data_IF_817180672498
#
_entry.id   IF_817180672498
#
_cell.length_a   1.000
_cell.length_b   1.000
_cell.length_c   1.000
_cell.angle_alpha   90.00
_cell.angle_beta   90.00
_cell.angle_gamma   90.00
#
_symmetry.space_group_name_H-M   'P 1'
#
loop_
_entity.id
_entity.type
_entity.pdbx_description
1 polymer ?
#
# COMPACT_ATOMS: atom_id res chain seq x y z
N UNK A 1 -21.14 -44.91 35.67
CA UNK A 1 -21.83 -45.41 34.96
C UNK A 1 -22.49 -46.24 35.22
N UNK A 2 -23.47 -46.75 35.32
CA UNK A 2 -24.03 -47.92 35.89
C UNK A 2 -23.62 -49.21 35.59
N UNK A 3 -23.38 -49.99 36.22
CA UNK A 3 -22.53 -51.35 35.80
C UNK A 3 -23.44 -52.19 34.98
N UNK A 4 -22.83 -52.31 33.54
CA UNK A 4 -23.81 -53.16 32.70
C UNK A 4 -24.09 -54.47 32.55
N UNK A 5 -23.34 -55.34 33.48
CA UNK A 5 -23.31 -56.62 33.76
C UNK A 5 -24.48 -57.29 34.89
N UNK A 6 -25.00 -56.01 35.70
CA UNK A 6 -26.31 -56.02 37.06
C UNK A 6 -27.36 -55.50 36.24
N UNK A 7 -27.77 -55.14 34.87
CA UNK A 7 -29.29 -54.91 34.44
C UNK A 7 -29.83 -55.76 34.07
N UNK A 8 -31.29 -55.58 33.86
CA UNK A 8 -32.30 -56.94 33.49
C UNK A 8 -32.33 -56.10 31.98
N UNK A 9 -32.98 -57.09 31.53
CA UNK A 9 -33.21 -56.83 29.69
C UNK A 9 -34.35 -55.87 29.31
N UNK A 10 -35.20 -54.85 30.54
CA UNK A 10 -36.17 -54.16 30.44
C UNK A 10 -35.15 -52.67 30.12
N UNK A 11 -34.46 -52.66 31.67
CA UNK A 11 -33.86 -51.58 32.08
C UNK A 11 -32.30 -51.05 30.93
N UNK A 12 -32.02 -52.42 30.42
CA UNK A 12 -30.98 -52.40 29.40
C UNK A 12 -31.57 -51.39 28.25
N UNK A 13 -32.89 -51.68 27.66
CA UNK A 13 -33.71 -51.26 26.32
C UNK A 13 -33.98 -49.92 26.79
N UNK A 14 -34.38 -49.62 27.92
CA UNK A 14 -34.96 -48.38 28.17
C UNK A 14 -33.61 -47.37 28.36
N UNK A 15 -31.89 -47.77 28.78
CA UNK A 15 -30.72 -47.29 28.42
C UNK A 15 -30.78 -47.09 26.77
N UNK A 16 -30.68 -47.87 26.28
CA UNK A 16 -30.28 -47.89 25.14
C UNK A 16 -31.50 -46.56 23.92
N UNK A 17 -32.64 -46.26 24.54
CA UNK A 17 -33.56 -45.71 23.35
C UNK A 17 -33.18 -44.12 24.02
N UNK A 18 -32.99 -44.03 25.85
CA UNK A 18 -32.06 -42.75 25.90
C UNK A 18 -31.02 -42.35 25.61
N UNK A 19 -30.29 -43.55 25.18
CA UNK A 19 -28.58 -43.10 24.50
C UNK A 19 -28.67 -42.72 23.07
N UNK A 20 -30.10 -43.65 22.50
CA UNK A 20 -30.16 -43.40 21.29
C UNK A 20 -30.81 -42.05 20.74
N UNK A 21 -31.94 -41.37 21.72
CA UNK A 21 -32.31 -39.95 21.76
C UNK A 21 -30.84 -38.85 22.40
N UNK A 22 -30.15 -38.78 22.93
CA UNK A 22 -29.09 -38.36 23.17
C UNK A 22 -28.22 -37.95 22.08
N UNK A 23 -27.82 -39.48 21.06
CA UNK A 23 -27.12 -39.25 20.06
C UNK A 23 -27.70 -38.47 19.16
N UNK A 24 -29.18 -38.70 18.76
CA UNK A 24 -30.43 -37.68 17.87
C UNK A 24 -30.30 -36.16 18.59
N UNK A 25 -30.54 -35.68 19.31
CA UNK A 25 -29.97 -34.55 20.20
C UNK A 25 -28.40 -33.77 19.55
N UNK A 26 -28.00 -34.43 20.02
CA UNK A 26 -26.25 -34.31 19.01
C UNK A 26 -26.04 -33.94 17.89
N UNK A 27 -26.56 -34.98 17.50
CA UNK A 27 -26.68 -35.04 15.68
C UNK A 27 -27.07 -33.97 15.13
N UNK A 28 -28.29 -33.46 15.66
CA UNK A 28 -29.15 -32.40 14.77
C UNK A 28 -28.29 -31.44 15.15
N UNK A 29 -27.56 -31.25 16.61
CA UNK A 29 -26.67 -29.51 16.83
C UNK A 29 -25.76 -29.82 15.84
N UNK A 30 -25.10 -30.50 15.81
CA UNK A 30 -23.61 -30.95 15.08
C UNK A 30 -23.96 -30.45 13.79
N UNK A 31 -25.63 -30.63 13.23
CA UNK A 31 -25.96 -30.61 11.56
C UNK A 31 -26.50 -29.15 11.71
N UNK A 32 -26.84 -28.30 12.51
CA UNK A 32 -27.00 -27.33 12.47
C UNK A 32 -25.89 -26.32 12.93
N UNK A 33 -25.20 -26.72 13.77
CA UNK A 33 -23.69 -26.11 13.30
C UNK A 33 -22.81 -25.88 12.49
N UNK A 34 -22.73 -27.18 11.70
CA UNK A 34 -22.39 -27.81 10.52
C UNK A 34 -22.75 -26.59 8.78
N UNK A 35 -24.11 -26.46 9.36
CA UNK A 35 -24.64 -25.34 8.40
C UNK A 35 -24.26 -23.86 8.56
N UNK A 36 -24.39 -23.66 10.09
CA UNK A 36 -23.82 -22.34 10.20
C UNK A 36 -22.48 -22.00 9.85
N UNK A 37 -21.91 -22.80 10.46
CA UNK A 37 -19.75 -22.70 10.13
C UNK A 37 -19.77 -22.48 8.47
N UNK A 38 -20.63 -23.70 7.58
CA UNK A 38 -20.49 -23.34 5.86
C UNK A 38 -21.08 -22.18 5.48
N UNK A 39 -22.09 -21.32 5.86
CA UNK A 39 -22.20 -20.00 5.48
C UNK A 39 -21.71 -18.68 6.28
N UNK A 40 -20.73 -19.16 7.26
CA UNK A 40 -19.59 -18.28 7.80
C UNK A 40 -18.74 -18.10 6.54
N UNK A 41 -18.35 -19.48 6.28
CA UNK A 41 -16.69 -20.02 5.50
C UNK A 41 -17.18 -19.39 4.38
N UNK A 42 -18.52 -19.30 3.71
CA UNK A 42 -18.54 -18.76 2.18
C UNK A 42 -18.64 -17.44 2.92
N UNK A 43 -19.13 -16.42 3.95
CA UNK A 43 -18.80 -14.94 3.81
C UNK A 43 -17.51 -14.67 3.94
N UNK A 44 -17.04 -15.37 4.81
CA UNK A 44 -15.43 -14.95 5.30
C UNK A 44 -14.66 -14.87 3.11
N UNK A 45 -15.33 -16.04 2.49
CA UNK A 45 -14.39 -15.79 1.71
C UNK A 45 -14.39 -15.19 0.42
N UNK A 46 -16.20 -14.02 0.48
CA UNK A 46 -16.59 -13.60 -0.44
C UNK A 46 -15.60 -12.13 0.34
N UNK A 47 -15.96 -11.73 1.61
CA UNK A 47 -15.15 -10.58 2.12
C UNK A 47 -13.52 -10.24 1.75
N UNK A 48 -13.00 -11.73 2.46
CA UNK A 48 -11.37 -12.05 1.39
C UNK A 48 -11.36 -11.62 -0.17
N UNK A 49 -12.26 -11.74 -0.89
CA UNK A 49 -11.80 -11.94 -2.54
C UNK A 49 -11.93 -10.17 -2.91
N UNK A 50 -13.29 -9.84 -1.97
CA UNK A 50 -13.74 -8.40 -2.08
C UNK A 50 -12.32 -7.39 -1.67
N UNK A 51 -11.90 -7.86 -0.37
CA UNK A 51 -10.92 -6.83 0.10
C UNK A 51 -9.31 -7.07 -0.54
N UNK A 52 -9.13 -8.20 -1.05
CA UNK A 52 -8.04 -8.84 -2.02
C UNK A 52 -7.80 -7.95 -3.43
N UNK A 53 -9.45 -7.69 -4.20
CA UNK A 53 -9.52 -6.32 -5.41
C UNK A 53 -9.63 -5.29 -4.81
N UNK A 54 -10.35 -5.05 -3.74
CA UNK A 54 -10.22 -3.46 -3.50
C UNK A 54 -8.93 -3.10 -2.99
N UNK A 55 -8.32 -3.53 -1.93
CA UNK A 55 -6.45 -3.24 -2.11
C UNK A 55 -5.55 -3.08 -3.32
N UNK A 56 -5.96 -3.84 -4.52
CA UNK A 56 -5.32 -4.02 -5.29
C UNK A 56 -5.36 -2.99 -6.59
N UNK A 57 -6.91 -2.26 -6.08
CA UNK A 57 -7.02 -1.47 -6.99
C UNK A 57 -6.65 -0.78 -6.46
N UNK A 58 -6.72 -0.02 -5.44
CA UNK A 58 -5.81 0.80 -4.44
C UNK A 58 -4.26 1.56 -5.02
N UNK A 59 -3.59 0.10 -4.81
CA UNK A 59 -2.37 0.04 -5.18
C UNK A 59 -2.29 0.54 -6.38
N UNK A 60 -3.11 0.41 -7.66
CA UNK A 60 -3.00 0.59 -8.93
C UNK A 60 -3.25 2.41 -9.43
N UNK A 61 -4.53 3.01 -8.81
CA UNK A 61 -5.10 4.13 -8.41
C UNK A 61 -3.48 5.22 -8.04
N UNK A 62 -3.11 4.69 -6.96
CA UNK A 62 -1.68 5.32 -5.92
C UNK A 62 -0.46 4.91 -6.82
N UNK A 63 -0.50 4.23 -8.01
CA UNK A 63 0.91 4.25 -8.66
C UNK A 63 0.12 4.84 -9.99
N UNK A 64 -0.84 4.77 -10.45
CA UNK A 64 -1.21 6.11 -11.31
C UNK A 64 -0.89 7.36 -10.58
N UNK A 65 -1.54 7.91 -9.54
CA UNK A 65 -1.62 9.48 -8.71
C UNK A 65 0.46 9.51 -8.63
N UNK A 66 1.20 8.53 -8.08
CA UNK A 66 2.79 8.99 -7.36
C UNK A 66 3.58 8.16 -7.89
N UNK A 67 3.03 7.45 -8.90
CA UNK A 67 4.10 6.82 -9.77
C UNK A 67 5.13 7.38 -10.85
N UNK A 68 6.17 7.30 -11.20
CA UNK A 68 7.06 8.02 -12.14
C UNK A 68 6.71 8.07 -13.49
N UNK A 69 5.97 9.04 -13.37
CA UNK A 69 5.47 9.63 -14.62
C UNK A 69 6.46 11.02 -15.00
N UNK A 70 7.00 11.08 -16.48
CA UNK A 70 7.75 12.00 -16.75
C UNK A 70 7.15 12.88 -17.81
N UNK A 71 6.13 12.47 -17.50
CA UNK A 71 4.25 13.31 -18.11
C UNK A 71 3.52 13.68 -17.23
N UNK A 72 3.71 14.67 -16.25
CA UNK A 72 2.10 15.34 -16.00
C UNK A 72 1.60 15.81 -16.32
N UNK A 73 0.13 15.28 -16.67
CA UNK A 73 -0.99 16.22 -17.54
C UNK A 73 -0.93 17.33 -16.59
N UNK A 74 -0.10 18.95 -17.52
CA UNK A 74 0.04 20.15 -17.07
C UNK A 74 -1.58 20.49 -17.23
N UNK A 75 -1.78 21.27 -16.28
CA UNK A 75 -3.04 22.67 -16.22
C UNK A 75 -4.23 22.39 -15.26
N UNK A 76 -5.34 22.85 -15.72
CA UNK A 76 -6.59 22.77 -15.18
C UNK A 76 -7.18 21.47 -14.38
N UNK A 77 -6.85 20.84 -16.21
CA UNK A 77 -7.48 19.57 -16.05
C UNK A 77 -6.92 18.71 -15.31
N UNK A 78 -5.37 18.56 -15.43
CA UNK A 78 -4.72 17.59 -14.69
C UNK A 78 -5.08 17.70 -13.38
N UNK A 79 -5.16 18.75 -12.71
CA UNK A 79 -5.48 18.61 -11.33
C UNK A 79 -6.88 18.34 -10.91
N UNK A 80 -7.65 18.68 -11.88
CA UNK A 80 -9.22 17.68 -12.08
C UNK A 80 -9.33 16.81 -12.03
N UNK A 81 -8.61 16.23 -12.58
CA UNK A 81 -8.27 14.53 -12.48
C UNK A 81 -7.28 13.43 -11.55
N UNK A 82 -6.19 14.28 -10.75
CA UNK A 82 -6.12 13.99 -9.85
C UNK A 82 -6.88 14.24 -8.68
N UNK A 83 -7.78 15.16 -8.25
CA UNK A 83 -8.87 15.45 -7.69
C UNK A 83 -9.89 14.35 -7.48
N UNK A 84 -10.22 13.56 -8.63
CA UNK A 84 -10.99 12.58 -9.30
C UNK A 84 -10.63 11.43 -8.52
N UNK A 85 -8.73 11.14 -8.93
CA UNK A 85 -8.31 10.09 -8.50
C UNK A 85 -8.39 9.75 -7.06
N UNK A 86 -8.00 10.90 -6.13
CA UNK A 86 -8.26 11.14 -4.09
C UNK A 86 -9.44 10.52 -4.24
N UNK A 87 -10.81 11.35 -4.76
CA UNK A 87 -12.12 10.72 -4.05
C UNK A 87 -12.55 8.96 -4.45
N UNK A 88 -11.37 8.83 -5.49
CA UNK A 88 -12.26 7.14 -5.56
C UNK A 88 -11.17 6.58 -4.63
N UNK A 89 -9.96 6.82 -4.62
CA UNK A 89 -9.23 6.07 -3.59
C UNK A 89 -9.82 6.63 -2.42
N UNK A 90 -10.17 7.44 -1.85
CA UNK A 90 -11.19 7.42 -0.49
C UNK A 90 -11.82 6.50 -0.56
N UNK A 91 -12.74 6.78 -1.51
CA UNK A 91 -14.27 5.64 -1.79
C UNK A 91 -14.27 4.42 -1.54
N UNK A 92 -13.12 3.75 -2.37
CA UNK A 92 -12.41 2.19 -2.31
C UNK A 92 -12.28 2.23 -0.94
N UNK A 93 -11.06 3.31 -0.12
CA UNK A 93 -10.92 2.72 1.35
C UNK A 93 -12.10 2.76 2.26
N UNK A 94 -12.63 3.88 2.01
CA UNK A 94 -14.26 3.52 2.91
C UNK A 94 -14.53 2.02 3.10
N UNK A 95 -14.82 1.63 1.52
CA UNK A 95 -15.04 0.02 1.62
C UNK A 95 -14.10 -0.79 2.15
N UNK A 96 -13.12 -0.81 1.71
CA UNK A 96 -12.62 -1.78 2.54
C UNK A 96 -12.46 -1.52 4.15
N UNK A 97 -13.00 -0.56 4.34
CA UNK A 97 -13.05 -0.92 6.18
C UNK A 97 -14.10 -1.24 6.47
N UNK A 98 -15.41 -0.83 5.76
CA UNK A 98 -16.60 -1.58 6.39
C UNK A 98 -16.86 -3.15 6.25
N UNK A 99 -15.89 -3.66 5.03
CA UNK A 99 -15.21 -5.36 4.95
C UNK A 99 -14.50 -5.57 5.89
N UNK A 100 -13.94 -4.98 6.93
CA UNK A 100 -13.10 -5.22 7.76
C UNK A 100 -11.58 -5.45 7.24
N UNK A 101 -10.91 -4.82 6.44
CA UNK A 101 -10.51 -4.46 5.54
C UNK A 101 -8.91 -4.04 6.38
N UNK A 102 -7.67 -3.94 5.80
CA UNK A 102 -6.49 -3.34 6.70
C UNK A 102 -6.78 -1.94 6.62
N UNK A 103 -6.62 -0.74 7.88
CA UNK A 103 -6.35 0.61 7.17
C UNK A 103 -5.29 0.63 6.39
N UNK A 104 -5.26 0.97 5.19
CA UNK A 104 -4.25 1.90 4.40
C UNK A 104 -3.73 3.06 5.00
N UNK A 105 -2.47 2.64 5.99
CA UNK A 105 -2.05 3.82 6.61
C UNK A 105 -1.77 4.92 5.77
N UNK A 106 -0.94 6.04 5.68
CA UNK A 106 -0.55 7.24 4.77
C UNK A 106 0.62 7.37 5.50
N UNK A 107 1.57 6.47 4.82
CA UNK A 107 2.95 6.26 5.20
C UNK A 107 4.27 7.74 4.96
N UNK A 108 3.81 7.89 6.28
CA UNK A 108 4.91 9.77 6.46
C UNK A 108 5.94 9.90 5.32
N UNK A 109 5.52 10.92 4.41
CA UNK A 109 6.38 11.02 3.20
C UNK A 109 7.67 11.30 3.97
N UNK A 110 8.75 10.55 4.14
CA UNK A 110 10.22 10.97 4.49
C UNK A 110 10.44 11.95 3.05
N UNK A 111 10.87 12.98 3.00
CA UNK A 111 11.58 13.71 1.84
C UNK A 111 13.23 13.00 2.05
N UNK A 112 13.10 12.51 0.50
CA UNK A 112 14.87 11.84 0.91
C UNK A 112 15.59 13.34 0.73
N UNK A 113 16.22 13.44 1.69
CA UNK A 113 17.04 14.46 1.94
C UNK A 113 18.43 13.52 1.92
N UNK A 114 19.04 14.57 0.62
CA UNK A 114 20.06 13.39 -0.01
C UNK A 114 21.12 14.66 1.24
N UNK A 115 21.93 13.64 1.58
CA UNK A 115 23.10 14.12 2.59
C UNK A 115 24.25 14.72 1.50
N UNK A 116 24.28 16.03 2.31
CA UNK A 116 25.27 16.47 1.54
C UNK A 116 26.72 15.58 1.43
N UNK A 117 27.59 15.68 -0.02
CA UNK A 117 28.70 14.71 0.15
C UNK A 117 29.47 15.46 0.83
N UNK A 118 30.33 14.15 1.74
CA UNK A 118 31.35 14.36 3.10
C UNK A 118 32.27 15.31 2.42
N UNK A 119 33.02 16.32 3.27
CA UNK A 119 34.00 17.34 2.72
C UNK A 119 35.38 16.24 2.90
N UNK A 120 35.43 15.42 3.09
CA UNK A 120 36.71 13.94 2.84
C UNK A 120 36.86 13.61 1.60
N UNK A 121 35.54 13.62 0.66
CA UNK A 121 35.73 12.90 -0.47
C UNK A 121 37.02 13.90 -1.80
N UNK A 122 37.66 13.05 -2.29
CA UNK A 122 38.60 14.04 -3.04
C UNK A 122 37.82 14.69 -4.48
N UNK A 123 37.96 15.49 -4.26
CA UNK A 123 37.60 16.34 -4.96
C UNK A 123 38.16 16.54 -6.42
N UNK A 124 38.39 16.30 -7.88
CA UNK A 124 38.88 16.45 -8.71
C UNK A 124 38.26 17.41 -9.90
N UNK A 125 38.99 18.79 -9.45
CA UNK A 125 38.56 19.89 -10.55
C UNK A 125 38.85 19.43 -11.83
N UNK A 126 37.76 19.32 -12.74
CA UNK A 126 38.78 19.21 -14.39
C UNK A 126 38.38 20.65 -15.12
N UNK A 127 39.59 21.45 -14.98
CA UNK A 127 38.74 22.84 -16.13
C UNK A 127 39.14 22.06 -17.91
N UNK A 128 38.31 22.39 -18.53
CA UNK A 128 38.24 22.34 -19.74
C UNK A 128 38.33 23.95 -19.95
N UNK A 129 39.35 24.11 -21.00
CA UNK A 129 39.73 25.54 -21.21
C UNK A 129 39.68 25.61 -22.94
N UNK A 130 39.44 26.10 -24.02
CA UNK A 130 39.36 26.50 -24.80
C UNK A 130 41.19 26.43 -25.84
N UNK A 131 41.81 26.05 -26.56
CA UNK A 131 43.22 26.35 -26.92
C UNK A 131 43.74 27.63 -27.30
N UNK A 132 42.93 28.34 -27.05
CA UNK A 132 42.91 29.88 -27.35
C UNK A 132 42.22 30.62 -26.68
N UNK A 133 42.64 31.77 -25.51
CA UNK A 133 41.54 32.80 -25.20
C UNK A 133 41.33 34.08 -25.86
N UNK A 134 42.23 33.89 -27.35
CA UNK A 134 42.06 35.61 -28.06
C UNK A 134 40.92 34.85 -29.44
N UNK A 135 40.24 35.63 -29.32
CA UNK A 135 39.03 35.70 -30.42
C UNK A 135 39.47 36.25 -31.44
N UNK A 136 38.60 35.77 -33.01
CA UNK A 136 39.19 35.50 -34.29
C UNK A 136 39.26 37.01 -34.60
N UNK A 137 38.75 38.13 -33.61
CA UNK A 137 38.69 39.12 -33.93
C UNK A 137 39.89 40.56 -33.26
N UNK A 138 40.48 39.28 -32.46
CA UNK A 138 41.52 39.77 -31.77
C UNK A 138 41.27 40.38 -30.49
N UNK A 139 40.79 39.79 -29.79
CA UNK A 139 40.13 40.26 -28.56
C UNK A 139 39.98 39.44 -27.58
N UNK A 140 40.39 39.44 -26.30
CA UNK A 140 40.47 38.54 -25.16
C UNK A 140 39.34 37.99 -25.02
N UNK A 141 39.00 36.58 -24.98
CA UNK A 141 37.56 35.99 -24.22
C UNK A 141 37.67 36.79 -23.12
N UNK A 142 36.56 36.92 -21.99
CA UNK A 142 35.79 36.76 -21.23
C UNK A 142 35.66 35.55 -20.80
N UNK A 143 35.71 34.88 -19.56
CA UNK A 143 35.05 34.23 -18.67
C UNK A 143 33.63 34.37 -18.07
N UNK A 144 32.62 33.55 -18.75
CA UNK A 144 31.30 33.91 -18.67
C UNK A 144 31.30 33.31 -16.91
N UNK A 145 30.76 33.78 -15.99
CA UNK A 145 30.27 33.63 -14.77
C UNK A 145 31.29 34.08 -13.59
N UNK A 146 32.27 34.67 -13.72
CA UNK A 146 33.26 36.04 -12.95
C UNK A 146 32.96 37.07 -13.40
N UNK A 147 32.32 37.45 -12.10
CA UNK A 147 31.72 39.42 -11.75
C UNK A 147 32.88 39.91 -11.37
N UNK A 148 33.86 40.26 -12.50
CA UNK A 148 35.34 41.39 -11.89
C UNK A 148 34.86 42.81 -12.03
N UNK A 149 34.79 43.87 -11.10
CA UNK A 149 34.52 45.00 -11.13
C UNK A 149 35.76 46.05 -10.96
N UNK A 150 36.05 46.58 -11.95
CA UNK A 150 36.95 47.55 -11.62
C UNK A 150 36.62 48.90 -11.36
N UNK A 151 37.18 50.02 -10.70
CA UNK A 151 36.43 50.94 -10.58
C UNK A 151 38.22 52.42 -10.60
N UNK A 152 37.58 52.72 -11.82
CA UNK A 152 38.68 53.71 -12.79
C UNK A 152 38.43 55.01 -11.93
N UNK A 153 39.98 55.66 -11.19
CA UNK A 153 40.01 56.79 -10.59
C UNK A 153 40.09 57.74 -12.09
N UNK A 154 39.20 58.68 -12.22
CA UNK A 154 39.38 59.88 -13.24
C UNK A 154 40.14 60.65 -12.78
N UNK A 155 41.14 61.56 -13.28
CA UNK A 155 41.40 63.19 -12.96
C UNK A 155 40.58 63.93 -13.63
#
# INVERSE_FOLDING_TARGET
MPNLDELDAAALRALARHLMGEIQERDQVLHETRTVVGRQAHDIQFKETRIRQLTHEIAILRRYRFGKKSEQLGGVQGLLLEDAVDADIAAIEQELIDLGGPQIAQRAVSQPKRQALPAELPRIEVRHEPDSTTCTCGYQLQRIGEDTAEKLDYT
#
